data_IF_817897966029
#
_entry.id   IF_817897966029
#
_cell.length_a   1.000
_cell.length_b   1.000
_cell.length_c   1.000
_cell.angle_alpha   90.00
_cell.angle_beta   90.00
_cell.angle_gamma   90.00
#
_symmetry.space_group_name_H-M   'P 1'
#
loop_
_entity.id
_entity.type
_entity.pdbx_description
1 polymer ?
#
# COMPACT_ATOMS: atom_id res chain seq x y z
N UNK A 1 -3.09 20.02 -5.44
CA UNK A 1 -1.71 20.44 -5.12
C UNK A 1 -0.62 19.26 -5.67
N UNK A 2 -0.03 19.57 -7.00
CA UNK A 2 0.87 18.96 -7.60
C UNK A 2 2.18 19.12 -7.14
N UNK A 3 2.61 17.97 -6.57
CA UNK A 3 4.48 18.06 -5.69
C UNK A 3 5.30 16.99 -6.51
N UNK A 4 6.66 16.99 -6.02
CA UNK A 4 7.76 16.12 -6.63
C UNK A 4 8.82 15.95 -5.80
N UNK A 5 8.56 14.34 -5.07
CA UNK A 5 10.13 14.30 -4.43
C UNK A 5 11.38 14.44 -5.29
N UNK A 6 12.71 14.71 -5.18
CA UNK A 6 13.64 14.59 -6.37
C UNK A 6 14.31 14.73 -4.77
N UNK A 7 15.32 14.47 -5.49
CA UNK A 7 17.07 14.20 -5.11
C UNK A 7 17.39 15.72 -4.60
N UNK A 8 17.92 16.63 -3.67
CA UNK A 8 18.46 17.57 -3.45
C UNK A 8 19.49 18.12 -4.33
N UNK A 9 19.15 19.83 -4.53
CA UNK A 9 20.46 20.13 -5.40
C UNK A 9 20.63 21.58 -4.71
N UNK A 10 22.26 21.92 -4.38
CA UNK A 10 22.67 23.15 -3.79
C UNK A 10 22.43 24.57 -3.98
N UNK A 11 21.40 24.64 -5.47
CA UNK A 11 20.14 25.86 -5.58
C UNK A 11 18.87 26.51 -4.59
N UNK A 12 18.39 24.89 -3.73
CA UNK A 12 17.78 24.52 -2.81
C UNK A 12 17.73 25.48 -1.42
N UNK A 13 19.17 25.92 -1.30
CA UNK A 13 19.78 26.08 -0.15
C UNK A 13 18.92 27.42 0.42
N UNK A 14 18.52 28.60 -0.60
CA UNK A 14 17.69 29.61 -0.45
C UNK A 14 16.17 29.37 0.28
N UNK A 15 15.50 28.05 -0.70
CA UNK A 15 14.29 28.12 -0.34
C UNK A 15 13.74 27.18 0.96
N UNK A 16 15.43 25.86 1.40
CA UNK A 16 15.61 25.43 2.82
C UNK A 16 15.63 26.81 4.11
N UNK A 17 16.38 27.43 3.69
CA UNK A 17 16.77 28.26 4.86
C UNK A 17 15.06 29.62 5.09
N UNK A 18 14.57 29.71 3.78
CA UNK A 18 13.22 30.55 4.36
C UNK A 18 12.49 29.76 4.89
N UNK A 19 12.16 28.22 4.35
CA UNK A 19 11.19 27.14 5.43
C UNK A 19 11.49 27.29 6.73
N UNK A 20 12.90 27.46 7.03
CA UNK A 20 13.15 26.64 8.70
C UNK A 20 13.38 27.99 9.35
N UNK A 21 13.23 29.60 8.90
CA UNK A 21 13.00 29.94 10.01
C UNK A 21 11.54 30.50 9.94
N UNK A 22 10.67 29.57 10.60
CA UNK A 22 9.77 29.87 11.04
C UNK A 22 9.33 28.79 12.28
N UNK A 23 9.01 29.32 13.53
CA UNK A 23 9.23 28.92 15.09
C UNK A 23 7.66 27.91 14.77
N UNK A 24 6.87 27.56 13.79
CA UNK A 24 5.78 26.72 14.03
C UNK A 24 6.55 25.38 13.60
N UNK A 25 7.30 25.62 12.61
CA UNK A 25 8.20 24.21 12.29
C UNK A 25 9.35 23.88 13.36
N UNK A 26 9.82 25.10 13.32
CA UNK A 26 10.89 24.62 14.40
C UNK A 26 10.64 23.75 15.88
N UNK A 27 9.13 24.70 16.28
CA UNK A 27 8.68 24.09 17.71
C UNK A 27 8.21 22.64 17.81
N UNK A 28 8.36 22.09 16.06
CA UNK A 28 8.22 20.34 15.79
C UNK A 28 8.97 19.70 15.46
N UNK A 29 10.56 20.23 15.48
CA UNK A 29 11.45 19.87 14.91
C UNK A 29 12.79 19.58 16.45
N UNK A 30 13.44 18.50 16.50
CA UNK A 30 14.05 18.68 17.42
C UNK A 30 15.35 19.66 17.07
N UNK A 31 15.90 20.20 18.78
CA UNK A 31 16.64 20.78 18.80
C UNK A 31 18.12 20.53 17.76
N UNK A 32 18.73 21.20 17.44
CA UNK A 32 20.44 21.62 16.82
C UNK A 32 20.21 22.32 15.63
N UNK A 33 19.41 22.52 14.82
CA UNK A 33 19.05 23.88 13.88
C UNK A 33 19.46 25.02 14.73
N UNK A 34 20.55 25.83 13.78
CA UNK A 34 20.27 27.13 14.47
C UNK A 34 19.74 28.31 14.24
N UNK A 35 19.10 29.42 14.95
CA UNK A 35 18.32 30.03 14.61
C UNK A 35 19.29 31.25 14.74
N UNK A 36 18.84 32.28 13.75
CA UNK A 36 18.48 31.89 11.95
C UNK A 36 18.36 30.99 11.44
N UNK A 37 18.20 30.44 10.76
CA UNK A 37 18.72 29.26 9.93
C UNK A 37 19.43 29.88 8.93
N UNK A 38 20.69 29.89 8.18
CA UNK A 38 21.02 30.47 6.79
C UNK A 38 21.04 29.89 5.77
N UNK A 39 21.51 30.53 4.85
CA UNK A 39 21.32 29.81 3.19
C UNK A 39 22.66 28.77 3.29
N UNK A 40 24.13 29.37 4.05
CA UNK A 40 25.30 28.37 4.60
C UNK A 40 25.04 27.02 5.20
N UNK A 41 23.85 27.68 6.21
CA UNK A 41 23.54 25.93 6.79
C UNK A 41 22.49 25.27 5.79
N UNK A 42 21.76 25.67 4.77
CA UNK A 42 21.07 25.01 4.40
C UNK A 42 21.91 24.09 3.01
N UNK A 43 23.05 25.10 2.47
CA UNK A 43 23.69 24.70 1.63
C UNK A 43 24.81 23.66 2.19
N UNK A 44 25.32 24.04 3.71
CA UNK A 44 26.01 22.65 3.93
C UNK A 44 25.81 21.51 4.36
N UNK A 45 23.89 21.47 4.85
CA UNK A 45 22.71 20.14 5.45
C UNK A 45 22.82 19.57 4.08
N UNK A 46 22.45 20.42 2.57
CA UNK A 46 22.40 19.61 1.36
C UNK A 46 23.35 18.80 0.94
N UNK A 47 24.75 19.52 0.49
CA UNK A 47 26.23 19.08 0.51
C UNK A 47 26.24 17.35 1.35
N UNK A 48 25.77 17.55 2.38
CA UNK A 48 25.93 16.20 3.40
C UNK A 48 24.93 15.27 2.82
N UNK A 49 23.54 15.49 2.80
CA UNK A 49 22.94 14.90 2.10
C UNK A 49 23.39 14.22 0.85
N UNK A 50 23.92 15.12 -0.32
CA UNK A 50 24.18 14.11 -1.48
C UNK A 50 25.76 13.63 -1.05
N UNK A 51 26.26 13.68 -0.07
CA UNK A 51 27.18 12.99 0.23
C UNK A 51 27.38 11.99 0.44
N UNK A 52 26.50 11.89 1.31
CA UNK A 52 26.07 10.42 2.39
C UNK A 52 25.91 9.38 1.32
N UNK A 53 25.72 8.28 2.30
CA UNK A 53 25.46 6.96 1.66
C UNK A 53 24.18 6.38 1.75
N UNK A 54 23.78 6.56 0.07
CA UNK A 54 22.67 6.18 -0.43
C UNK A 54 22.18 5.20 0.40
N UNK A 55 22.43 4.10 0.78
CA UNK A 55 22.11 2.99 1.56
C UNK A 55 21.85 3.15 2.58
N UNK A 56 22.05 3.72 3.41
CA UNK A 56 21.52 4.53 4.89
C UNK A 56 21.01 5.85 4.95
N UNK A 57 21.23 6.57 3.76
CA UNK A 57 20.37 7.86 3.82
C UNK A 57 19.55 8.38 2.70
N UNK A 58 18.28 7.98 2.46
CA UNK A 58 16.94 8.32 2.34
C UNK A 58 16.54 9.93 2.36
N UNK A 59 17.20 10.99 1.37
CA UNK A 59 17.07 11.90 1.79
C UNK A 59 16.37 12.52 0.43
N UNK A 60 15.45 13.47 0.70
CA UNK A 60 14.66 13.93 -0.39
C UNK A 60 14.08 15.50 -0.20
N UNK A 61 13.96 16.23 -1.01
CA UNK A 61 13.17 17.90 -1.41
C UNK A 61 11.96 17.35 -1.36
N UNK A 62 10.85 17.33 -1.04
CA UNK A 62 9.34 17.81 -0.95
C UNK A 62 9.20 19.19 -2.30
N UNK A 63 8.89 18.85 -3.83
CA UNK A 63 8.82 20.13 -4.52
C UNK A 63 7.94 20.42 -5.08
N UNK A 64 7.61 21.90 -5.25
CA UNK A 64 6.01 22.34 -5.88
C UNK A 64 6.87 23.27 -7.02
N UNK A 65 6.74 23.56 -7.93
CA UNK A 65 6.72 23.88 -9.13
C UNK A 65 8.32 24.69 -9.64
N UNK A 66 9.27 23.70 -9.14
CA UNK A 66 10.25 23.33 -8.79
C UNK A 66 11.00 24.12 -7.82
N UNK A 67 10.50 24.40 -6.78
CA UNK A 67 10.54 24.85 -5.19
C UNK A 67 10.79 23.72 -4.22
N UNK A 68 12.15 23.76 -3.67
CA UNK A 68 11.70 23.03 -2.53
C UNK A 68 10.91 23.57 -1.41
N UNK A 69 9.82 22.90 -1.37
CA UNK A 69 9.02 23.25 0.27
C UNK A 69 8.96 22.13 1.19
N UNK A 70 9.69 21.49 1.20
CA UNK A 70 9.71 21.00 2.32
C UNK A 70 10.92 19.94 2.42
N UNK A 71 11.36 19.33 3.36
CA UNK A 71 12.14 17.81 3.29
C UNK A 71 11.70 16.62 3.64
N UNK A 72 11.64 15.54 3.08
CA UNK A 72 11.68 14.31 3.92
C UNK A 72 12.52 13.47 3.93
N UNK A 73 13.00 12.53 4.98
CA UNK A 73 14.35 11.25 4.72
C UNK A 73 13.76 10.74 5.69
N UNK A 74 14.94 9.48 5.40
CA UNK A 74 14.66 8.17 6.44
C UNK A 74 16.21 7.73 6.71
N UNK A 75 16.26 7.55 7.76
CA UNK A 75 17.94 7.23 8.08
C UNK A 75 17.88 6.26 8.95
N UNK A 76 19.04 4.92 7.76
CA UNK A 76 19.25 3.51 8.83
C UNK A 76 19.52 3.37 9.75
N UNK A 77 19.48 2.61 10.75
CA UNK A 77 19.60 2.17 11.73
C UNK A 77 20.73 1.42 12.37
N UNK A 78 21.72 1.11 13.00
CA UNK A 78 22.81 0.17 13.02
C UNK A 78 22.73 -0.76 13.48
N UNK A 79 23.69 -1.87 14.05
CA UNK A 79 23.59 -2.69 14.63
C UNK A 79 22.52 -4.08 14.58
N UNK A 80 21.33 -3.86 15.16
CA UNK A 80 20.86 -5.16 16.09
C UNK A 80 19.84 -4.72 14.91
N UNK A 81 19.46 -2.68 14.69
CA UNK A 81 17.96 -2.43 14.05
C UNK A 81 18.78 -1.91 12.09
N UNK A 82 19.54 -2.70 12.28
CA UNK A 82 20.29 -2.42 10.93
C UNK A 82 19.31 -2.39 9.41
N UNK A 83 18.12 -3.11 9.83
CA UNK A 83 16.94 -3.08 8.85
C UNK A 83 15.60 -2.27 9.66
N UNK A 84 15.93 -1.03 10.33
CA UNK A 84 15.42 -0.21 10.78
C UNK A 84 15.61 1.07 9.89
N UNK A 85 14.77 2.00 9.88
CA UNK A 85 14.94 3.51 9.25
C UNK A 85 13.93 4.53 10.40
N UNK A 86 14.65 5.55 10.49
CA UNK A 86 13.94 6.70 11.32
C UNK A 86 13.37 7.31 10.65
N UNK A 87 12.16 8.03 10.64
CA UNK A 87 11.35 8.95 9.18
C UNK A 87 11.63 10.27 10.24
N UNK A 88 12.12 11.22 9.52
CA UNK A 88 11.77 12.88 9.33
C UNK A 88 11.54 13.55 8.41
N UNK A 89 10.94 14.71 8.68
CA UNK A 89 10.08 15.50 7.55
C UNK A 89 9.25 16.88 8.28
N UNK A 90 9.35 17.85 7.26
CA UNK A 90 8.77 19.44 7.71
C UNK A 90 8.15 19.69 6.62
N UNK A 91 7.50 20.72 6.36
CA UNK A 91 6.93 21.40 4.87
C UNK A 91 6.64 22.90 5.61
N UNK A 92 6.63 23.50 4.24
CA UNK A 92 6.64 25.10 4.97
C UNK A 92 4.88 25.44 5.30
N UNK A 93 5.03 26.14 6.12
CA UNK A 93 3.85 26.61 6.76
C UNK A 93 2.41 26.37 5.66
N UNK A 94 2.71 27.28 4.51
CA UNK A 94 1.72 27.68 3.60
C UNK A 94 0.93 26.40 2.45
N UNK A 95 1.94 25.30 3.10
CA UNK A 95 1.66 23.53 2.42
C UNK A 95 0.77 22.89 3.44
N UNK A 96 0.47 23.22 4.16
CA UNK A 96 0.21 22.15 5.28
C UNK A 96 -1.39 21.94 4.95
N UNK A 97 -2.38 21.35 5.18
CA UNK A 97 -3.26 20.77 5.24
C UNK A 97 -3.61 20.34 3.99
N UNK A 98 -3.07 19.78 2.54
CA UNK A 98 -2.95 19.91 1.30
C UNK A 98 -3.05 18.21 0.94
N UNK A 99 -2.42 17.81 2.00
CA UNK A 99 -2.14 16.33 2.22
C UNK A 99 -1.18 15.56 1.56
N UNK A 100 -0.23 16.81 1.42
CA UNK A 100 1.26 16.91 0.37
C UNK A 100 2.17 15.72 1.39
N UNK A 101 2.16 16.03 2.95
CA UNK A 101 3.21 14.99 3.56
C UNK A 101 2.96 13.98 3.74
N UNK A 102 1.64 13.57 3.58
CA UNK A 102 1.15 11.71 3.78
C UNK A 102 1.46 11.30 2.25
N UNK A 103 1.17 11.78 1.13
CA UNK A 103 1.75 11.28 0.18
C UNK A 103 3.15 11.53 -0.29
N UNK A 104 3.64 12.30 0.43
CA UNK A 104 5.32 12.24 0.14
C UNK A 104 5.70 11.33 0.98
N UNK A 105 5.51 10.46 2.23
CA UNK A 105 5.33 9.46 2.98
C UNK A 105 5.98 8.00 2.64
N UNK A 106 4.23 8.15 1.81
CA UNK A 106 4.01 6.74 1.12
C UNK A 106 4.67 6.57 -0.03
N UNK A 107 4.92 7.74 -1.00
CA UNK A 107 6.27 7.52 -1.69
C UNK A 107 7.60 6.97 -1.52
N UNK A 108 8.16 8.18 -0.10
CA UNK A 108 9.57 7.58 0.27
C UNK A 108 9.37 5.94 0.86
N UNK A 109 8.54 5.78 1.64
CA UNK A 109 8.09 4.46 2.25
C UNK A 109 8.12 3.21 0.88
N UNK A 110 7.23 3.51 0.37
CA UNK A 110 7.44 2.88 -1.07
C UNK A 110 8.62 2.41 -1.54
N UNK A 111 9.92 3.44 -2.30
CA UNK A 111 10.94 3.55 -2.35
C UNK A 111 11.83 2.73 -1.68
N UNK A 112 11.64 3.28 -0.74
CA UNK A 112 12.80 2.43 0.78
C UNK A 112 12.38 0.97 0.38
N UNK A 113 11.46 0.44 0.53
CA UNK A 113 10.70 -0.74 0.56
C UNK A 113 11.37 -2.32 -0.13
N UNK A 114 11.06 -0.95 -1.86
CA UNK A 114 11.56 -1.61 -3.11
C UNK A 114 12.91 -2.15 -2.94
N UNK A 115 13.71 -0.85 -2.89
CA UNK A 115 15.11 -0.68 -3.21
C UNK A 115 16.21 -1.10 -2.18
N UNK A 116 15.40 -1.49 -1.11
CA UNK A 116 16.61 -1.80 0.03
C UNK A 116 15.84 -3.32 0.94
N UNK A 117 16.21 -3.69 2.34
CA UNK A 117 16.02 -4.84 2.84
C UNK A 117 15.48 -4.01 4.26
N UNK A 118 14.71 -2.93 4.18
CA UNK A 118 14.79 -2.29 5.40
C UNK A 118 12.90 -3.16 5.40
N UNK A 119 12.82 -3.29 6.89
CA UNK A 119 11.82 -3.99 7.34
C UNK A 119 10.88 -3.35 7.85
N UNK A 120 11.54 -2.43 8.41
CA UNK A 120 10.46 -0.78 9.64
C UNK A 120 10.98 0.11 9.30
N UNK A 121 10.07 0.96 9.10
CA UNK A 121 10.19 2.13 9.46
C UNK A 121 9.42 3.32 10.23
N UNK A 122 10.42 3.78 11.21
CA UNK A 122 9.10 4.27 12.21
C UNK A 122 9.23 5.95 12.51
N UNK A 123 8.81 6.49 12.80
CA UNK A 123 8.75 8.21 13.60
C UNK A 123 8.00 8.46 14.67
N UNK A 124 8.94 9.40 15.23
CA UNK A 124 8.60 9.95 16.81
C UNK A 124 8.09 11.03 16.55
N UNK A 125 6.89 11.85 15.91
CA UNK A 125 6.65 12.96 16.52
C UNK A 125 6.65 13.19 17.95
N UNK A 126 6.39 14.76 18.39
CA UNK A 126 6.13 15.03 19.65
C UNK A 126 4.49 14.74 19.30
N UNK A 127 4.20 14.43 20.99
CA UNK A 127 2.67 13.80 21.51
C UNK A 127 1.92 15.40 20.85
N UNK A 128 1.91 15.99 21.17
CA UNK A 128 1.31 17.30 20.75
C UNK A 128 1.25 17.63 18.75
N UNK A 129 2.23 17.61 18.56
CA UNK A 129 1.87 17.69 16.47
C UNK A 129 1.08 17.09 16.14
N UNK A 130 -0.08 17.03 15.86
CA UNK A 130 -1.79 16.41 16.19
C UNK A 130 -1.35 16.61 14.22
N UNK A 131 -0.74 17.36 13.92
CA UNK A 131 -0.57 17.09 12.14
C UNK A 131 0.23 16.06 11.73
N UNK A 132 1.62 15.83 12.19
CA UNK A 132 2.27 15.08 12.14
C UNK A 132 2.13 13.74 12.43
N UNK A 133 0.58 13.18 13.71
CA UNK A 133 0.33 12.02 13.68
C UNK A 133 -0.13 12.10 12.48
N UNK A 134 -1.87 12.58 12.28
CA UNK A 134 -2.44 12.55 11.00
C UNK A 134 -1.85 12.06 10.00
N UNK A 135 -0.85 12.72 9.38
CA UNK A 135 -0.15 12.87 8.12
C UNK A 135 0.36 10.95 7.97
N UNK A 136 1.50 10.64 9.66
CA UNK A 136 1.49 9.25 9.21
C UNK A 136 1.01 8.34 9.13
N UNK A 137 -0.51 8.41 10.29
CA UNK A 137 -2.18 7.65 10.41
C UNK A 137 -2.21 7.47 8.83
N UNK A 138 -2.71 8.96 8.13
CA UNK A 138 -3.51 8.70 6.67
C UNK A 138 -2.09 8.50 5.39
N UNK A 139 -0.94 8.20 5.47
CA UNK A 139 0.37 6.99 5.13
C UNK A 139 0.12 5.79 5.34
N UNK A 140 -0.27 5.57 6.75
CA UNK A 140 -0.45 3.96 6.71
C UNK A 140 0.08 3.19 7.69
N UNK A 141 0.94 4.12 9.12
CA UNK A 141 1.51 3.85 9.86
C UNK A 141 0.33 3.64 11.11
N UNK A 142 0.98 2.59 11.77
CA UNK A 142 0.53 2.15 12.93
C UNK A 142 0.89 3.07 14.28
N UNK A 143 0.53 3.37 15.31
CA UNK A 143 0.55 4.03 16.61
C UNK A 143 0.92 2.89 17.74
N UNK A 144 2.03 2.98 17.83
CA UNK A 144 2.45 1.65 18.77
C UNK A 144 2.77 2.48 20.10
N UNK A 145 2.47 3.58 20.88
CA UNK A 145 2.62 3.95 22.30
C UNK A 145 3.25 5.28 21.93
N UNK A 146 2.56 6.09 23.10
CA UNK A 146 3.26 7.40 24.29
C UNK A 146 4.85 6.97 24.64
N UNK A 147 5.20 7.45 24.40
CA UNK A 147 6.91 7.32 25.55
C UNK A 147 6.67 8.59 25.87
N UNK A 148 6.27 8.50 27.47
CA UNK A 148 6.20 9.39 28.16
C UNK A 148 7.15 10.18 28.71
N UNK A 149 7.79 11.00 28.77
CA UNK A 149 8.67 12.29 29.13
C UNK A 149 9.89 12.23 28.46
N UNK A 150 9.91 11.43 27.57
CA UNK A 150 10.87 11.26 26.13
C UNK A 150 11.94 12.05 25.69
N UNK A 151 11.13 13.57 25.72
CA UNK A 151 12.57 14.67 25.46
C UNK A 151 11.94 15.86 26.10
N UNK A 152 12.94 16.93 26.46
CA UNK A 152 13.12 17.97 26.09
C UNK A 152 13.08 19.53 25.57
N UNK A 153 11.81 20.27 25.19
CA UNK A 153 11.55 21.10 24.12
C UNK A 153 11.75 22.17 24.74
N UNK A 154 11.95 23.25 24.33
CA UNK A 154 12.11 24.79 25.22
C UNK A 154 11.90 24.64 26.28
N UNK A 155 12.86 24.13 26.98
CA UNK A 155 12.81 23.75 28.49
C UNK A 155 11.35 23.03 29.19
N UNK A 156 10.68 22.75 28.20
CA UNK A 156 9.73 21.71 28.95
C UNK A 156 9.79 20.79 28.19
N UNK A 157 9.34 19.44 29.76
CA UNK A 157 9.44 17.94 29.40
C UNK A 157 8.25 17.40 28.75
N UNK A 158 8.22 16.40 27.61
CA UNK A 158 7.36 16.69 26.59
C UNK A 158 7.23 15.33 26.31
N UNK A 159 5.92 14.56 25.67
CA UNK A 159 5.78 13.43 25.63
C UNK A 159 5.90 12.89 23.92
N UNK A 160 6.48 11.68 23.48
CA UNK A 160 6.67 11.86 21.83
C UNK A 160 5.56 10.39 21.78
N UNK A 161 5.29 10.67 20.22
CA UNK A 161 4.60 9.15 20.31
C UNK A 161 5.40 8.31 18.66
N UNK A 162 5.36 6.88 19.20
CA UNK A 162 5.81 6.29 18.36
C UNK A 162 5.00 5.59 17.20
N UNK A 163 5.26 5.61 16.22
CA UNK A 163 4.39 5.27 14.91
C UNK A 163 5.56 4.55 14.14
N UNK A 164 5.03 3.39 13.18
CA UNK A 164 5.82 2.55 12.31
C UNK A 164 5.05 1.82 11.20
N UNK A 165 6.02 1.99 10.35
CA UNK A 165 4.83 1.15 9.14
C UNK A 165 6.45 -0.35 8.74
N UNK A 166 5.83 -1.58 9.00
CA UNK A 166 6.63 -2.53 8.37
C UNK A 166 6.18 -2.79 7.36
N UNK A 167 7.48 -3.18 6.65
CA UNK A 167 7.19 -4.35 5.41
C UNK A 167 6.35 -5.12 5.29
N UNK A 168 5.45 -5.72 4.74
CA UNK A 168 4.97 -6.78 4.56
C UNK A 168 5.32 -7.90 4.15
N UNK A 169 6.16 -8.85 5.48
CA UNK A 169 6.67 -9.92 4.98
C UNK A 169 5.93 -11.38 4.63
N UNK A 170 4.23 -10.54 4.45
CA UNK A 170 3.39 -11.65 4.15
C UNK A 170 3.69 -12.15 2.34
N UNK A 171 3.84 -13.48 2.38
CA UNK A 171 3.74 -13.37 0.98
C UNK A 171 2.83 -13.55 0.67
N UNK A 172 3.10 -12.72 -0.88
CA UNK A 172 1.17 -12.54 -1.54
C UNK A 172 0.37 -11.41 -0.61
N UNK A 173 0.57 -10.50 -0.23
CA UNK A 173 -0.19 -9.81 0.10
C UNK A 173 -1.41 -9.61 -0.79
N UNK A 174 -2.73 -9.73 -0.41
CA UNK A 174 -3.93 -9.20 -0.56
C UNK A 174 -4.83 -8.13 0.03
N UNK A 175 -5.13 -7.15 -1.50
CA UNK A 175 -5.61 -6.07 -1.21
C UNK A 175 -6.84 -5.83 -2.07
N UNK A 176 -7.88 -4.89 -1.70
CA UNK A 176 -8.74 -4.44 -2.80
C UNK A 176 -7.88 -3.73 -3.75
N UNK A 177 -8.52 -4.17 -5.00
CA UNK A 177 -8.11 -3.26 -6.52
C UNK A 177 -8.78 -1.77 -6.41
N UNK A 178 -8.03 -0.82 -7.00
CA UNK A 178 -8.81 0.61 -7.23
C UNK A 178 -9.30 -0.16 -9.00
N UNK A 179 -9.71 1.27 -9.52
CA UNK A 179 -10.51 1.28 -10.71
C UNK A 179 -9.26 0.85 -12.01
N UNK A 180 -8.46 1.55 -11.51
CA UNK A 180 -6.96 1.48 -12.38
C UNK A 180 -6.13 0.13 -12.48
N UNK A 181 -6.63 -0.66 -11.49
CA UNK A 181 -5.69 -2.39 -11.73
C UNK A 181 -6.72 -3.33 -12.27
N UNK A 182 -8.34 -2.85 -11.97
CA UNK A 182 -9.01 -3.38 -12.84
C UNK A 182 -8.79 -3.73 -14.13
N UNK A 183 -8.47 -3.57 -15.53
CA UNK A 183 -7.70 -3.78 -16.38
C UNK A 183 -7.06 -5.00 -16.23
N UNK A 184 -6.17 -4.58 -15.45
CA UNK A 184 -4.85 -5.55 -15.84
C UNK A 184 -5.24 -7.22 -14.67
N UNK A 185 -6.61 -6.56 -13.69
CA UNK A 185 -7.21 -8.55 -13.20
C UNK A 185 -8.25 -9.05 -14.07
N UNK A 186 -8.92 -7.96 -15.38
CA UNK A 186 -9.66 -8.84 -15.65
C UNK A 186 -8.80 -9.74 -16.88
N UNK A 187 -7.51 -9.25 -17.18
CA UNK A 187 -6.89 -9.76 -17.92
C UNK A 187 -6.30 -10.99 -17.59
N UNK A 188 -5.43 -11.13 -16.58
CA UNK A 188 -5.39 -12.09 -15.88
C UNK A 188 -6.46 -13.38 -15.77
N UNK A 189 -7.65 -12.72 -15.76
CA UNK A 189 -8.71 -13.75 -15.11
C UNK A 189 -8.61 -14.34 -16.72
N UNK A 190 -8.71 -14.07 -17.94
CA UNK A 190 -8.51 -14.05 -18.92
C UNK A 190 -7.75 -15.20 -19.78
N UNK A 191 -6.51 -14.83 -19.41
CA UNK A 191 -5.58 -15.73 -19.44
C UNK A 191 -5.19 -16.85 -18.59
N UNK A 192 -5.57 -17.56 -17.73
CA UNK A 192 -5.93 -17.99 -16.97
C UNK A 192 -7.37 -19.37 -17.31
N UNK A 193 -8.03 -18.33 -17.67
CA UNK A 193 -9.66 -19.04 -18.16
C UNK A 193 -8.64 -19.86 -19.44
N UNK A 194 -8.34 -19.06 -20.11
CA UNK A 194 -7.60 -19.85 -21.60
C UNK A 194 -6.66 -20.55 -21.69
N UNK A 195 -6.09 -20.94 -20.68
CA UNK A 195 -5.26 -22.09 -20.45
C UNK A 195 -5.97 -22.66 -19.42
N UNK A 196 -6.86 -22.92 -18.23
CA UNK A 196 -7.16 -24.26 -18.02
C UNK A 196 -9.07 -24.43 -17.65
N UNK A 197 -9.53 -23.24 -18.18
CA UNK A 197 -11.08 -23.86 -17.97
C UNK A 197 -11.50 -23.97 -19.62
N UNK A 198 -11.11 -22.96 -21.05
CA UNK A 198 -11.41 -23.03 -22.77
C UNK A 198 -11.06 -24.35 -22.94
N UNK A 199 -10.26 -25.39 -22.48
CA UNK A 199 -10.04 -26.51 -23.28
C UNK A 199 -11.49 -27.31 -22.81
N UNK A 200 -12.29 -26.99 -21.58
CA UNK A 200 -13.36 -27.90 -21.50
C UNK A 200 -15.16 -27.13 -22.51
N UNK A 201 -14.34 -26.32 -22.47
CA UNK A 201 -15.69 -25.18 -22.63
C UNK A 201 -16.33 -25.24 -24.25
N UNK A 202 -17.41 -25.38 -24.87
CA UNK A 202 -17.74 -24.44 -26.24
C UNK A 202 -17.15 -23.51 -26.84
N UNK A 203 -17.14 -22.66 -28.22
CA UNK A 203 -16.82 -21.96 -28.56
C UNK A 203 -18.14 -20.75 -28.47
N UNK A 204 -19.05 -21.35 -28.03
CA UNK A 204 -19.77 -20.54 -27.43
C UNK A 204 -19.76 -20.06 -25.79
N UNK A 205 -19.50 -20.86 -25.09
CA UNK A 205 -18.54 -20.86 -23.78
C UNK A 205 -17.64 -19.74 -23.69
N UNK A 206 -16.51 -20.23 -24.39
CA UNK A 206 -15.49 -19.16 -24.41
C UNK A 206 -16.01 -17.43 -24.76
N UNK A 207 -16.92 -17.41 -26.05
CA UNK A 207 -17.52 -16.16 -26.47
C UNK A 207 -18.31 -15.56 -25.15
N UNK A 208 -19.22 -16.15 -24.35
CA UNK A 208 -19.49 -16.02 -23.30
C UNK A 208 -18.69 -15.14 -22.05
N UNK A 209 -18.13 -16.32 -21.53
CA UNK A 209 -16.87 -15.64 -20.81
C UNK A 209 -16.26 -14.59 -21.33
N UNK A 210 -15.74 -14.17 -22.58
CA UNK A 210 -15.19 -13.32 -22.99
C UNK A 210 -15.84 -11.78 -22.44
N UNK A 211 -17.49 -12.17 -23.21
CA UNK A 211 -18.31 -11.27 -23.35
C UNK A 211 -18.62 -10.58 -22.02
N UNK A 212 -18.89 -11.68 -20.53
CA UNK A 212 -18.85 -10.92 -19.49
C UNK A 212 -17.79 -10.26 -18.56
N UNK A 213 -16.20 -10.29 -19.15
CA UNK A 213 -15.19 -9.39 -18.85
C UNK A 213 -15.30 -8.21 -19.36
N UNK A 214 -15.97 -8.13 -21.00
CA UNK A 214 -15.89 -7.19 -21.40
C UNK A 214 -17.51 -6.13 -21.30
N UNK A 215 -18.13 -6.51 -20.09
CA UNK A 215 -19.34 -5.81 -19.44
C UNK A 215 -18.64 -4.97 -18.33
N UNK A 216 -18.88 -3.70 -18.86
CA UNK A 216 -18.83 -2.87 -18.04
C UNK A 216 -19.25 -2.50 -16.76
N UNK A 217 -20.57 -2.55 -17.30
CA UNK A 217 -22.10 -2.38 -15.89
C UNK A 217 -21.75 -3.19 -14.84
N UNK A 218 -21.11 -4.36 -15.64
CA UNK A 218 -21.34 -6.11 -14.59
C UNK A 218 -19.61 -5.62 -13.72
N UNK A 219 -18.65 -5.01 -14.63
CA UNK A 219 -17.44 -4.65 -13.89
C UNK A 219 -17.19 -3.64 -12.84
N UNK A 220 -18.48 -2.60 -12.74
CA UNK A 220 -18.55 -1.50 -11.88
C UNK A 220 -19.48 -2.10 -10.72
N UNK A 221 -19.92 -3.23 -10.95
CA UNK A 221 -21.06 -3.68 -9.87
C UNK A 221 -20.30 -4.44 -8.79
N UNK A 222 -19.24 -4.95 -9.04
CA UNK A 222 -18.08 -6.39 -8.41
C UNK A 222 -16.91 -5.20 -7.69
N UNK A 223 -16.73 -6.25 -6.69
CA UNK A 223 -16.08 -6.04 -5.63
C UNK A 223 -14.62 -6.64 -5.86
N UNK A 224 -13.06 -6.29 -6.74
CA UNK A 224 -11.82 -6.66 -6.83
C UNK A 224 -10.83 -7.13 -5.77
N UNK A 225 -10.52 -7.82 -5.33
CA UNK A 225 -9.06 -8.22 -4.66
C UNK A 225 -7.88 -9.29 -5.38
N UNK A 226 -6.94 -8.36 -5.65
CA UNK A 226 -5.60 -8.66 -5.84
C UNK A 226 -4.65 -9.40 -5.03
N UNK A 227 -4.18 -10.05 -4.90
CA UNK A 227 -2.65 -11.23 -4.70
C UNK A 227 -1.23 -10.44 -5.42
N UNK A 228 -0.53 -10.16 -4.58
CA UNK A 228 0.73 -9.63 -5.11
C UNK A 228 1.85 -10.19 -4.83
N UNK A 229 2.87 -10.75 -5.57
CA UNK A 229 4.30 -10.74 -5.85
C UNK A 229 5.07 -9.43 -5.82
N UNK A 230 5.73 -8.73 -4.97
CA UNK A 230 5.99 -7.38 -4.71
C UNK A 230 4.62 -6.58 -5.55
N UNK A 231 4.85 -6.38 -6.73
CA UNK A 231 4.50 -5.40 -7.79
C UNK A 231 3.05 -5.90 -8.64
N UNK A 232 3.44 -7.30 -8.77
CA UNK A 232 3.17 -7.80 -9.63
C UNK A 232 1.74 -8.79 -9.38
N UNK A 233 1.16 -8.24 -10.04
CA UNK A 233 -0.51 -8.86 -9.84
C UNK A 233 -0.73 -10.56 -9.75
N UNK A 234 -0.96 -11.51 -9.20
CA UNK A 234 -0.68 -12.91 -9.00
C UNK A 234 -1.78 -14.09 -8.93
N UNK A 235 -2.89 -12.99 -8.69
CA UNK A 235 -4.34 -13.21 -8.16
C UNK A 235 -5.17 -12.43 -8.24
N UNK A 236 -6.62 -12.71 -8.52
CA UNK A 236 -7.68 -12.10 -8.57
C UNK A 236 -9.06 -13.14 -7.67
N UNK A 237 -9.73 -12.47 -7.02
CA UNK A 237 -10.79 -12.45 -6.48
C UNK A 237 -11.94 -11.57 -6.67
N UNK A 238 -13.34 -11.47 -7.27
CA UNK A 238 -14.16 -10.84 -7.64
C UNK A 238 -15.30 -11.13 -6.80
N UNK A 239 -16.04 -10.24 -6.10
CA UNK A 239 -17.63 -10.42 -5.74
C UNK A 239 -18.63 -9.93 -6.19
N UNK A 240 -19.54 -10.29 -6.66
CA UNK A 240 -20.72 -9.96 -6.97
C UNK A 240 -21.70 -9.89 -5.58
N UNK A 241 -22.16 -8.68 -5.13
CA UNK A 241 -22.97 -8.18 -3.97
C UNK A 241 -24.41 -9.25 -4.21
N UNK A 242 -24.75 -9.82 -2.99
CA UNK A 242 -24.61 -9.48 -1.74
C UNK A 242 -23.40 -11.02 -1.26
N UNK A 243 -23.29 -11.77 -2.19
CA UNK A 243 -22.13 -13.30 -1.36
C UNK A 243 -21.74 -14.18 -2.52
N UNK A 244 -21.96 -13.41 -4.03
CA UNK A 244 -21.42 -14.89 -4.91
C UNK A 244 -20.27 -14.01 -5.45
N UNK A 245 -19.28 -15.02 -5.44
CA UNK A 245 -18.22 -15.48 -6.43
C UNK A 245 -17.99 -15.25 -6.85
N UNK A 246 -17.64 -14.07 -8.32
CA UNK A 246 -17.98 -14.08 -9.87
C UNK A 246 -16.62 -14.55 -10.21
N UNK A 247 -15.46 -14.55 -10.10
CA UNK A 247 -13.98 -14.44 -10.76
C UNK A 247 -13.10 -14.85 -9.52
N UNK A 248 -12.47 -15.97 -10.28
CA UNK A 248 -11.44 -16.64 -9.14
C UNK A 248 -10.88 -17.25 -9.63
N UNK A 249 -9.06 -16.24 -10.21
CA UNK A 249 -8.44 -16.83 -11.13
C UNK A 249 -6.60 -16.23 -10.07
N UNK A 250 -5.78 -17.20 -10.21
CA UNK A 250 -4.67 -17.10 -9.82
C UNK A 250 -3.45 -17.69 -11.21
N UNK A 251 -2.16 -16.79 -11.04
CA UNK A 251 -1.85 -16.98 -12.28
C UNK A 251 -0.78 -18.68 -11.79
N UNK A 252 -0.89 -18.79 -12.83
CA UNK A 252 -0.35 -20.77 -12.99
C UNK A 252 1.24 -20.93 -12.71
N UNK A 253 1.59 -19.86 -13.04
CA UNK A 253 3.67 -19.87 -12.19
C UNK A 253 3.13 -19.87 -10.22
N UNK A 254 2.19 -19.70 -10.00
CA UNK A 254 2.13 -19.43 -8.47
C UNK A 254 0.77 -19.95 -7.73
N UNK A 255 0.62 -21.57 -8.75
CA UNK A 255 -0.12 -22.41 -7.89
C UNK A 255 0.33 -23.07 -6.50
N UNK A 256 -0.47 -23.67 -5.83
CA UNK A 256 -0.19 -24.18 -4.95
C UNK A 256 0.61 -23.35 -3.45
N UNK A 257 0.32 -22.39 -3.56
CA UNK A 257 1.39 -21.45 -3.00
C UNK A 257 0.29 -20.86 -1.62
N UNK A 258 -0.91 -21.36 -1.37
CA UNK A 258 -1.90 -20.82 -0.56
C UNK A 258 -2.79 -19.30 -0.62
N UNK A 259 -2.17 -18.94 -2.09
CA UNK A 259 -2.96 -17.45 -2.76
C UNK A 259 -4.35 -17.86 -2.80
N UNK A 260 -5.12 -18.66 -3.38
CA UNK A 260 -6.48 -18.50 -3.60
C UNK A 260 -7.04 -18.33 -1.99
N UNK A 261 -6.60 -18.76 -0.72
CA UNK A 261 -6.63 -19.25 0.30
C UNK A 261 -6.38 -17.61 0.88
N UNK A 262 -5.62 -17.19 0.77
CA UNK A 262 -5.28 -16.18 1.19
C UNK A 262 -6.44 -14.57 0.27
N UNK A 263 -6.56 -14.93 -0.57
CA UNK A 263 -7.53 -13.70 -1.32
C UNK A 263 -9.26 -14.33 -1.18
N UNK A 264 -9.69 -15.67 -0.57
CA UNK A 264 -11.04 -16.22 0.47
C UNK A 264 -11.05 -15.20 1.67
N UNK A 265 -9.70 -15.65 1.89
CA UNK A 265 -9.92 -14.70 3.73
C UNK A 265 -9.88 -13.30 3.59
N UNK A 266 -9.40 -13.27 2.79
CA UNK A 266 -9.29 -11.38 2.80
C UNK A 266 -10.73 -10.86 2.77
N UNK A 267 -11.21 -11.85 1.54
CA UNK A 267 -12.72 -11.07 0.94
C UNK A 267 -13.66 -11.05 2.21
N UNK A 268 -13.80 -12.42 2.88
CA UNK A 268 -14.56 -12.75 3.65
C UNK A 268 -14.30 -12.08 5.01
N UNK A 269 -13.44 -11.20 5.51
CA UNK A 269 -13.00 -10.14 6.24
C UNK A 269 -13.71 -8.77 6.08
N UNK A 270 -13.94 -8.76 4.83
CA UNK A 270 -14.78 -7.50 4.32
C UNK A 270 -16.81 -7.86 4.51
N UNK A 271 -16.53 -9.22 4.07
CA UNK A 271 -18.17 -9.12 4.34
C UNK A 271 -18.67 -10.27 5.45
N UNK A 272 -19.99 -9.22 6.06
CA UNK A 272 -20.27 -10.13 7.50
C UNK A 272 -21.11 -11.38 7.58
N UNK A 273 -21.30 -11.74 6.04
CA UNK A 273 -22.33 -12.82 5.59
C UNK A 273 -21.34 -14.03 5.93
N UNK A 274 -22.29 -14.33 6.60
CA UNK A 274 -21.74 -16.30 6.96
C UNK A 274 -21.91 -17.27 5.45
N UNK A 275 -22.80 -16.61 4.92
CA UNK A 275 -22.67 -17.87 3.28
C UNK A 275 -22.42 -17.30 2.25
N UNK A 276 -21.58 -17.79 1.57
CA UNK A 276 -20.69 -17.61 0.43
C UNK A 276 -21.21 -18.29 -0.21
N UNK A 277 -21.66 -18.19 -2.18
CA UNK A 277 -21.66 -19.20 -3.18
C UNK A 277 -20.76 -18.53 -4.53
N UNK A 278 -20.89 -19.60 -4.88
CA UNK A 278 -20.02 -19.63 -6.66
C UNK A 278 -20.46 -20.64 -7.32
N UNK A 279 -20.29 -20.24 -8.94
CA UNK A 279 -20.57 -21.63 -9.93
C UNK A 279 -19.50 -21.89 -10.40
N UNK A 280 -18.83 -23.40 -9.97
CA UNK A 280 -17.95 -23.77 -9.80
C UNK A 280 -17.58 -24.11 -11.52
N UNK A 281 -16.33 -23.47 -12.18
CA UNK A 281 -16.20 -24.39 -13.34
C UNK A 281 -15.68 -25.98 -13.15
N UNK A 282 -15.94 -26.66 -14.16
CA UNK A 282 -15.27 -28.37 -13.89
C UNK A 282 -13.61 -28.42 -12.79
N UNK A 283 -12.97 -27.75 -13.24
CA UNK A 283 -11.64 -28.53 -13.13
C UNK A 283 -11.54 -27.19 -11.79
N UNK A 284 -12.40 -26.21 -11.49
CA UNK A 284 -11.87 -25.68 -10.49
C UNK A 284 -13.07 -26.43 -9.06
N UNK A 285 -13.99 -26.90 -9.33
CA UNK A 285 -15.00 -28.10 -8.49
C UNK A 285 -13.58 -28.53 -7.08
N UNK A 286 -12.41 -28.94 -7.30
CA UNK A 286 -11.43 -29.68 -5.98
C UNK A 286 -10.93 -28.10 -5.31
N UNK A 287 -10.49 -27.12 -5.76
CA UNK A 287 -9.87 -25.96 -5.35
C UNK A 287 -11.00 -25.25 -4.21
N UNK A 288 -11.92 -25.13 -4.83
CA UNK A 288 -13.07 -24.92 -3.92
C UNK A 288 -14.01 -25.79 -2.76
N UNK A 289 -13.18 -27.17 -2.74
CA UNK A 289 -13.36 -28.23 -1.64
C UNK A 289 -12.49 -28.07 -0.99
N UNK A 290 -11.43 -27.47 -1.36
CA UNK A 290 -10.19 -27.31 -0.12
C UNK A 290 -10.44 -26.04 0.39
N UNK A 291 -11.14 -24.78 -0.14
CA UNK A 291 -11.72 -23.98 0.52
C UNK A 291 -13.19 -24.16 2.10
N UNK A 292 -13.55 -25.22 1.70
CA UNK A 292 -14.63 -25.68 2.34
C UNK A 292 -15.91 -25.55 2.20
N UNK A 293 -15.88 -25.07 0.68
CA UNK A 293 -17.60 -25.03 -0.05
C UNK A 293 -18.16 -26.43 -0.23
N UNK A 294 -18.70 -26.71 -0.11
CA UNK A 294 -19.87 -27.96 -0.38
C UNK A 294 -20.51 -27.58 -2.20
N UNK A 295 -21.12 -28.82 -2.89
CA UNK A 295 -22.05 -28.61 -3.91
C UNK A 295 -23.08 -28.82 -3.22
N UNK A 296 -23.89 -27.93 -3.99
CA UNK A 296 -25.17 -26.70 -3.33
C UNK A 296 -26.17 -27.52 -4.68
N UNK A 297 -25.80 -28.03 -5.45
CA UNK A 297 -26.45 -28.90 -6.76
C UNK A 297 -25.86 -29.43 -7.70
N UNK A 298 -26.14 -30.41 -8.72
CA UNK A 298 -25.38 -30.92 -9.64
C UNK A 298 -24.96 -30.17 -10.75
N UNK A 299 -23.89 -30.28 -11.82
CA UNK A 299 -23.49 -29.66 -12.84
C UNK A 299 -24.61 -29.36 -13.90
N UNK A 300 -24.92 -27.90 -13.99
CA UNK A 300 -25.38 -27.08 -14.88
C UNK A 300 -25.25 -26.69 -15.88
N UNK A 301 -25.62 -25.98 -17.07
CA UNK A 301 -25.08 -25.58 -18.29
C UNK A 301 -25.79 -24.28 -18.67
N UNK A 302 -25.21 -23.17 -18.36
CA UNK A 302 -25.94 -21.49 -19.04
C UNK A 302 -24.77 -21.32 -20.16
N UNK A 303 -25.11 -20.97 -21.56
CA UNK A 303 -24.50 -20.10 -22.42
C UNK A 303 -23.07 -20.87 -22.43
N UNK A 304 -23.35 -22.06 -22.89
CA UNK A 304 -22.06 -22.77 -23.18
C UNK A 304 -20.91 -22.80 -22.18
N UNK A 305 -21.19 -22.43 -20.96
CA UNK A 305 -20.68 -22.82 -19.70
C UNK A 305 -21.35 -23.79 -18.83
N UNK A 306 -20.36 -24.48 -18.46
CA UNK A 306 -20.57 -25.92 -17.43
C UNK A 306 -20.30 -25.17 -16.05
N UNK A 307 -20.81 -25.47 -15.19
CA UNK A 307 -20.90 -25.04 -13.52
C UNK A 307 -21.30 -26.26 -12.37
N UNK A 308 -20.95 -26.16 -11.60
CA UNK A 308 -21.41 -26.78 -10.30
C UNK A 308 -21.86 -25.57 -9.48
N UNK A 309 -22.62 -25.20 -8.39
CA UNK A 309 -23.68 -24.09 -8.41
C UNK A 309 -22.53 -25.18 -6.47
N UNK A 310 -21.87 -24.33 -5.60
CA UNK A 310 -21.35 -24.45 -4.83
C UNK A 310 -21.45 -23.60 -3.57
N UNK A 311 -21.19 -23.87 -2.03
CA UNK A 311 -21.59 -22.70 -1.46
C UNK A 311 -20.86 -23.30 0.06
N UNK A 312 -20.76 -22.36 0.37
CA UNK A 312 -19.51 -22.22 1.77
C UNK A 312 -20.09 -21.91 2.85
N UNK A 313 -20.88 -22.26 4.12
CA UNK A 313 -21.04 -22.05 5.24
C UNK A 313 -20.11 -21.28 6.53
N UNK A 314 -20.02 -20.26 6.96
CA UNK A 314 -19.13 -20.15 8.52
C UNK A 314 -19.52 -21.47 9.80
N UNK A 315 -18.86 -22.72 10.11
CA UNK A 315 -19.53 -23.07 10.96
C UNK A 315 -19.19 -22.05 12.41
N UNK A 316 -20.54 -22.03 13.32
CA UNK A 316 -20.31 -21.08 14.33
C UNK A 316 -19.35 -21.68 15.06
#
# INVERSE_FOLDING_TARGET
MNYVLRKWRLSDAKDLAAALNNEKILNNLRDGLPFPYTERDASDYIAAMLAADENATFAYAITADDRAIGSIGAFRQGNIHRQTAELGYYLAEEYWGHGIMSGAIRQICGIIFETTDILRIYAEPFSYNAGSRRALEKAGFVFEGTMKSNAVKNGKVVDMSLYSLTRSTEAYPVRRLGPEEIPEALELCWQQFLQFEAPEYSAEGIASFRASLDDNERTRSLSFYGAFDENKLVGVLCMRAPQHIGDFFVDAAYHRRGIGRKLFEAMRRDYSKQVFTVNSSPCAVEVYWHLGFVAADTEQLTDGLRYTPMRFEVKK
#
